data_IF_087426225444
#
_entry.id   IF_087426225444
#
_cell.length_a   1.000
_cell.length_b   1.000
_cell.length_c   1.000
_cell.angle_alpha   90.00
_cell.angle_beta   90.00
_cell.angle_gamma   90.00
#
_symmetry.space_group_name_H-M   'P 1'
#
loop_
_entity.id
_entity.type
_entity.pdbx_description
1 polymer ?
#
# COMPACT_ATOMS: atom_id res chain seq x y z
N UNK A 1 2.25 15.11 11.93
CA UNK A 1 3.37 14.13 12.05
C UNK A 1 3.18 13.00 11.37
N UNK A 2 4.13 13.06 9.80
CA UNK A 2 4.12 11.99 8.69
C UNK A 2 4.17 10.57 9.88
N UNK A 3 3.44 9.44 9.87
CA UNK A 3 3.72 8.02 9.78
C UNK A 3 4.60 7.52 8.86
N UNK A 4 5.25 6.61 9.53
CA UNK A 4 6.22 5.55 8.24
C UNK A 4 6.07 3.99 8.85
N UNK A 5 6.28 3.46 7.58
CA UNK A 5 6.04 1.76 8.07
C UNK A 5 7.09 1.10 6.95
N UNK A 6 7.51 0.92 7.57
CA UNK A 6 9.22 0.26 6.56
C UNK A 6 8.96 -1.41 6.94
N UNK A 7 9.09 -2.30 5.54
CA UNK A 7 8.96 -3.60 4.86
C UNK A 7 10.12 -4.12 4.53
N UNK A 8 11.03 -5.32 4.96
CA UNK A 8 11.74 -5.70 3.56
C UNK A 8 11.31 -7.39 3.35
N UNK A 9 10.99 -7.76 2.48
CA UNK A 9 11.02 -9.32 1.97
C UNK A 9 12.00 -9.24 0.91
N UNK A 10 12.38 -10.85 1.59
CA UNK A 10 13.73 -11.44 1.07
C UNK A 10 13.08 -13.27 0.74
N UNK A 11 13.21 -13.17 -0.88
CA UNK A 11 12.31 -14.85 -0.71
C UNK A 11 12.46 -15.33 -2.40
N UNK A 12 11.57 -16.27 -3.17
CA UNK A 12 11.00 -16.18 -3.67
C UNK A 12 10.65 -15.38 -4.46
N UNK A 13 10.29 -15.29 -5.73
CA UNK A 13 9.31 -14.26 -6.30
C UNK A 13 7.78 -14.34 -5.68
N UNK A 14 7.22 -15.22 -5.81
CA UNK A 14 5.73 -15.78 -5.39
C UNK A 14 5.48 -15.24 -4.01
N UNK A 15 6.85 -16.35 -3.10
CA UNK A 15 6.64 -15.55 -1.57
C UNK A 15 7.06 -13.86 -1.44
N UNK A 16 7.24 -13.13 -1.93
CA UNK A 16 7.73 -11.71 -1.92
C UNK A 16 7.08 -11.47 -2.10
N UNK A 17 5.74 -11.66 -3.64
CA UNK A 17 4.38 -10.67 -4.03
C UNK A 17 3.95 -10.59 -3.26
N UNK A 18 3.21 -11.89 -2.83
CA UNK A 18 2.20 -12.29 -1.56
C UNK A 18 2.73 -11.92 -0.82
N UNK A 19 3.46 -11.83 0.49
CA UNK A 19 3.77 -10.90 1.42
C UNK A 19 3.42 -9.47 1.21
N UNK A 20 3.89 -8.91 0.32
CA UNK A 20 4.55 -8.05 -0.04
C UNK A 20 2.59 -7.22 0.07
N UNK A 21 2.10 -7.84 -0.85
CA UNK A 21 0.34 -7.78 -1.27
C UNK A 21 -0.42 -7.71 0.75
N UNK A 22 -0.06 -9.13 1.24
CA UNK A 22 -0.40 -9.04 2.29
C UNK A 22 0.03 -7.42 3.29
N UNK A 23 0.86 -7.33 3.56
CA UNK A 23 1.08 -5.96 4.48
C UNK A 23 0.80 -4.74 3.35
N UNK A 24 0.47 -4.74 2.31
CA UNK A 24 -0.10 -3.04 1.51
C UNK A 24 -1.82 -3.19 1.89
N UNK A 25 -2.00 -4.82 2.27
CA UNK A 25 -3.60 -4.67 2.13
C UNK A 25 -4.09 -4.32 3.20
N UNK A 26 -2.71 -4.26 4.79
CA UNK A 26 -3.23 -3.94 5.68
C UNK A 26 -3.67 -2.79 6.24
N UNK A 27 -4.94 -2.94 7.40
CA UNK A 27 -5.94 -1.34 7.15
C UNK A 27 -5.09 -0.49 7.72
N UNK A 28 -3.93 -0.31 8.40
CA UNK A 28 -2.50 0.65 8.53
C UNK A 28 -2.17 0.84 7.98
N UNK A 29 -2.14 0.69 6.61
CA UNK A 29 -1.04 1.19 5.18
C UNK A 29 -2.65 1.06 4.39
N UNK A 30 -3.62 0.75 4.40
CA UNK A 30 -4.37 0.68 3.09
C UNK A 30 -5.22 2.36 2.96
N UNK A 31 -4.43 3.27 3.76
CA UNK A 31 -4.57 4.94 3.33
C UNK A 31 -3.60 5.50 3.06
N UNK A 32 -2.29 4.96 2.43
CA UNK A 32 -1.42 5.71 2.42
C UNK A 32 -1.28 6.56 1.85
N UNK A 33 -0.61 7.61 1.73
CA UNK A 33 -0.39 9.06 0.74
C UNK A 33 0.31 8.96 -0.24
N UNK A 34 1.63 7.75 0.07
CA UNK A 34 2.73 7.51 -0.62
C UNK A 34 2.96 6.04 -0.44
N UNK A 35 3.05 5.64 -1.36
CA UNK A 35 4.01 3.55 -1.32
C UNK A 35 5.62 4.11 -2.18
N UNK A 36 6.42 3.58 -1.68
CA UNK A 36 7.21 3.39 -2.36
C UNK A 36 8.08 2.02 -2.29
N UNK A 37 8.38 1.77 -3.99
CA UNK A 37 8.89 -0.13 -3.91
C UNK A 37 10.75 0.10 -4.31
N UNK A 38 11.18 -0.53 -4.26
CA UNK A 38 12.48 -0.73 -4.40
C UNK A 38 12.63 -2.14 -4.41
N UNK A 39 13.35 -3.08 -5.18
CA UNK A 39 13.93 -3.83 -5.32
C UNK A 39 15.67 -4.45 -5.81
N UNK A 40 16.06 -4.94 -5.40
CA UNK A 40 18.11 -5.46 -5.67
C UNK A 40 18.48 -6.51 -6.33
N UNK A 41 17.70 -7.41 -5.16
CA UNK A 41 18.18 -8.61 -5.72
C UNK A 41 16.88 -9.28 -6.47
N UNK A 42 17.44 -10.14 -7.62
CA UNK A 42 15.99 -11.00 -8.45
C UNK A 42 16.43 -12.18 -7.73
N UNK A 43 17.15 -13.07 -7.69
CA UNK A 43 17.27 -14.21 -6.88
C UNK A 43 18.17 -14.49 -5.67
N UNK A 44 18.02 -14.69 -4.53
CA UNK A 44 16.36 -14.47 -4.28
C UNK A 44 15.53 -13.12 -4.61
N UNK A 45 14.72 -12.74 -4.61
CA UNK A 45 13.65 -11.31 -4.66
C UNK A 45 14.20 -10.68 -3.27
N UNK A 46 14.67 -9.12 -3.17
CA UNK A 46 14.82 -8.54 -2.39
C UNK A 46 13.98 -7.50 -2.86
N UNK A 47 12.86 -7.46 -1.76
CA UNK A 47 11.70 -5.78 -1.85
C UNK A 47 11.86 -5.54 -0.41
N UNK A 48 11.82 -3.65 -1.00
CA UNK A 48 11.92 -2.85 -0.24
C UNK A 48 9.86 -2.32 -0.49
N UNK A 49 9.16 -2.00 0.73
CA UNK A 49 8.27 -1.20 0.80
C UNK A 49 7.92 -0.37 1.91
N UNK A 50 8.14 1.17 1.56
CA UNK A 50 7.96 2.09 2.56
C UNK A 50 6.59 2.44 2.22
N UNK A 51 5.75 2.88 3.10
CA UNK A 51 4.62 3.43 3.27
C UNK A 51 4.71 4.98 3.77
N UNK A 52 4.30 6.00 3.52
CA UNK A 52 3.74 7.27 4.12
C UNK A 52 2.52 7.76 4.02
N UNK A 53 2.31 7.94 5.34
CA UNK A 53 0.83 8.17 5.85
C UNK A 53 0.53 9.92 6.34
N UNK A 54 -0.10 10.86 6.12
CA UNK A 54 -0.51 11.52 6.85
C UNK A 54 -1.56 11.72 7.24
N UNK A 55 -1.87 11.35 8.97
CA UNK A 55 -3.03 11.30 9.52
C UNK A 55 -3.78 12.46 9.60
N UNK A 56 -3.37 13.31 9.33
CA UNK A 56 -3.88 14.49 9.49
C UNK A 56 -4.55 15.08 7.85
N UNK A 57 -4.51 13.91 6.84
CA UNK A 57 -4.82 14.52 5.85
C UNK A 57 -5.50 13.79 5.69
N UNK A 58 -7.12 13.57 4.84
CA UNK A 58 -7.65 12.35 4.98
C UNK A 58 -8.12 12.62 3.65
N UNK A 59 -7.30 13.48 2.74
CA UNK A 59 -7.44 12.78 1.08
C UNK A 59 -7.81 11.90 0.48
N UNK A 60 -6.93 10.51 1.29
CA UNK A 60 -7.43 9.30 0.26
C UNK A 60 -8.65 8.51 1.16
N UNK A 61 -9.61 9.15 2.40
CA UNK A 61 -10.72 8.97 2.33
C UNK A 61 -11.77 9.71 1.91
N UNK A 62 -11.45 10.86 1.65
CA UNK A 62 -12.22 12.11 1.20
C UNK A 62 -12.51 11.25 -0.67
N UNK A 63 -11.45 10.69 -1.23
CA UNK A 63 -11.13 10.45 -2.78
C UNK A 63 -12.20 9.12 -2.54
N UNK A 64 -11.50 8.05 -1.56
CA UNK A 64 -12.54 7.14 -1.87
C UNK A 64 -13.97 6.61 -1.46
N UNK A 65 -14.26 7.56 -0.41
CA UNK A 65 -15.46 7.70 -0.62
C UNK A 65 -16.23 8.37 -1.53
N UNK A 66 -15.31 9.45 -2.45
CA UNK A 66 -15.93 9.94 -3.74
C UNK A 66 -15.93 8.45 -4.87
N UNK A 67 -15.00 7.90 -5.06
CA UNK A 67 -15.03 6.30 -5.71
C UNK A 67 -16.23 5.60 -5.47
N UNK A 68 -16.08 5.25 -4.06
CA UNK A 68 -17.44 4.18 -3.92
C UNK A 68 -18.40 5.03 -4.32
N UNK A 69 -19.10 6.17 -3.95
CA UNK A 69 -20.09 6.47 -4.31
C UNK A 69 -20.67 6.84 -5.74
N UNK A 70 -19.90 6.85 -6.46
CA UNK A 70 -19.41 6.99 -7.84
C UNK A 70 -19.73 5.39 -8.27
N UNK A 71 -19.50 4.58 -7.95
CA UNK A 71 -19.88 2.90 -8.27
C UNK A 71 -20.89 2.50 -7.77
N UNK A 72 -21.67 3.25 -6.80
CA UNK A 72 -22.82 3.38 -6.28
C UNK A 72 -23.38 3.72 -7.30
N UNK A 73 -23.53 5.01 -7.92
CA UNK A 73 -24.28 5.80 -8.91
C UNK A 73 -24.62 4.88 -10.01
N UNK A 74 -23.75 4.42 -10.43
CA UNK A 74 -23.58 3.75 -11.97
C UNK A 74 -24.28 2.42 -12.24
N UNK A 75 -24.48 1.94 -10.90
CA UNK A 75 -25.13 0.45 -10.40
C UNK A 75 -26.36 0.46 -10.46
N UNK A 76 -27.31 1.92 -10.62
CA UNK A 76 -28.84 1.96 -10.74
C UNK A 76 -29.06 2.18 -12.37
#
# INVERSE_FOLDING_TARGET
>A
MRERAVKIFVGPPEDVERRANEFLADKSVALAGKVIVNHWGTDPVSLLVMVERNPADPEVEAHYREVVEAIRRGAN
#
